data_IF_321063322287
#
_entry.id   IF_321063322287
#
_cell.length_a   1.000
_cell.length_b   1.000
_cell.length_c   1.000
_cell.angle_alpha   90.00
_cell.angle_beta   90.00
_cell.angle_gamma   90.00
#
_symmetry.space_group_name_H-M   'P 1'
#
loop_
_entity.id
_entity.type
_entity.pdbx_description
1 polymer ?
#
# COMPACT_ATOMS: atom_id res chain seq x y z
N UNK A 1 17.06 -23.68 87.26
CA UNK A 1 17.30 -22.29 87.85
C UNK A 1 16.92 -21.68 87.11
N UNK A 2 15.67 -20.55 87.76
CA UNK A 2 15.77 -19.31 88.20
C UNK A 2 16.72 -18.16 87.98
N UNK A 3 16.08 -17.13 87.64
CA UNK A 3 15.06 -15.95 88.06
C UNK A 3 14.33 -14.91 87.02
N UNK A 4 13.91 -14.89 87.98
CA UNK A 4 12.76 -13.20 88.24
C UNK A 4 13.77 -12.25 87.72
N UNK A 5 12.71 -11.17 87.08
CA UNK A 5 12.27 -9.75 87.66
C UNK A 5 11.81 -8.55 86.70
N UNK A 6 10.70 -8.40 86.61
CA UNK A 6 10.18 -6.89 87.06
C UNK A 6 10.26 -5.71 85.86
N UNK A 7 9.12 -5.75 85.21
CA UNK A 7 8.24 -4.42 85.13
C UNK A 7 8.76 -2.99 84.87
N UNK A 8 8.41 -2.57 84.10
CA UNK A 8 8.39 -0.70 83.79
C UNK A 8 7.44 -0.56 83.09
N UNK A 9 6.18 -0.10 83.53
CA UNK A 9 5.19 0.86 82.56
C UNK A 9 6.28 2.05 81.82
N UNK A 10 5.99 2.27 80.83
CA UNK A 10 6.94 3.42 80.38
C UNK A 10 5.28 3.74 79.29
N UNK A 11 4.01 4.35 79.86
CA UNK A 11 3.27 4.86 78.24
C UNK A 11 3.76 5.79 77.47
N UNK A 12 3.59 5.72 76.60
CA UNK A 12 4.13 6.38 74.92
C UNK A 12 3.02 7.07 74.43
N UNK A 13 2.71 7.82 74.25
CA UNK A 13 1.29 8.89 73.76
C UNK A 13 1.73 8.73 72.11
N UNK A 14 0.47 8.00 71.41
CA UNK A 14 0.06 8.02 70.36
C UNK A 14 0.05 9.14 68.93
N UNK A 15 1.06 9.32 67.97
CA UNK A 15 0.98 10.41 67.23
C UNK A 15 0.31 9.64 66.47
N UNK A 16 -0.79 10.07 66.06
CA UNK A 16 -1.78 9.83 64.86
C UNK A 16 -1.14 10.72 63.51
N UNK A 17 -0.38 10.15 62.72
CA UNK A 17 0.19 10.63 61.74
C UNK A 17 -1.09 10.50 60.38
N UNK A 18 -1.69 11.73 60.24
CA UNK A 18 -2.53 11.05 59.18
C UNK A 18 -1.58 11.54 57.64
N UNK A 19 -1.84 10.45 57.17
CA UNK A 19 -1.56 10.15 55.69
C UNK A 19 -2.58 10.21 55.04
N UNK A 20 -1.67 11.81 54.14
CA UNK A 20 -2.57 12.38 53.51
C UNK A 20 -2.48 11.15 51.62
N UNK A 21 -3.44 10.38 51.70
CA UNK A 21 -3.40 9.70 50.07
C UNK A 21 -3.51 10.40 49.36
N UNK A 22 -2.55 11.38 48.27
CA UNK A 22 -2.61 12.00 47.11
C UNK A 22 -2.78 11.20 46.20
N UNK A 23 -3.97 10.67 45.26
CA UNK A 23 -4.61 10.11 44.32
C UNK A 23 -3.21 10.43 43.14
N UNK A 24 -2.41 9.30 42.84
CA UNK A 24 -1.67 9.28 41.63
C UNK A 24 -2.41 9.33 40.42
N UNK A 25 -2.58 10.56 39.94
CA UNK A 25 -3.23 10.40 38.75
C UNK A 25 -1.99 9.47 37.68
N UNK A 26 -2.81 8.57 37.45
CA UNK A 26 -1.89 7.41 35.99
C UNK A 26 -1.69 8.86 35.18
N UNK A 27 -0.53 8.78 34.15
CA UNK A 27 -0.24 9.29 33.06
C UNK A 27 -1.28 9.41 32.33
N UNK A 28 -1.80 10.55 31.86
CA UNK A 28 -2.78 10.60 30.64
C UNK A 28 -1.82 9.66 29.08
N UNK A 29 -2.53 8.93 29.24
CA UNK A 29 -1.90 8.08 27.75
C UNK A 29 -1.68 9.62 27.00
N UNK A 30 -0.42 9.78 25.89
CA UNK A 30 -0.84 10.79 24.76
C UNK A 30 -1.82 10.45 23.96
N UNK A 31 -2.92 11.49 23.67
CA UNK A 31 -3.78 11.44 22.71
C UNK A 31 -3.03 11.13 21.19
N UNK A 32 -3.57 9.96 20.75
CA UNK A 32 -3.21 9.68 19.42
C UNK A 32 -3.61 10.74 18.60
N UNK A 33 -2.29 11.09 18.02
CA UNK A 33 -2.91 12.57 16.55
C UNK A 33 -3.73 11.57 16.10
N UNK A 34 -4.76 12.46 15.73
CA UNK A 34 -5.56 12.06 14.00
C UNK A 34 -4.70 11.51 13.84
N UNK A 35 -5.54 10.19 12.77
CA UNK A 35 -4.86 9.76 12.36
C UNK A 35 -4.95 10.42 10.61
N UNK A 36 -3.95 10.94 9.77
CA UNK A 36 -4.02 11.58 8.56
C UNK A 36 -4.89 10.41 7.85
N UNK A 37 -5.91 11.21 6.71
CA UNK A 37 -7.01 10.89 6.33
C UNK A 37 -6.09 10.06 4.83
N UNK A 38 -7.12 8.87 4.48
CA UNK A 38 -6.42 8.06 2.97
C UNK A 38 -5.72 9.28 2.30
N UNK A 39 -5.16 9.30 1.24
CA UNK A 39 -4.46 10.35 0.10
C UNK A 39 -4.84 10.07 -1.21
N UNK A 40 -4.63 8.34 -1.22
CA UNK A 40 -4.98 8.30 -2.59
C UNK A 40 -5.00 6.79 -2.65
N UNK A 41 -5.69 6.24 -3.90
CA UNK A 41 -5.95 4.56 -4.19
C UNK A 41 -5.75 4.17 -5.18
N UNK A 42 -5.90 3.41 -5.35
CA UNK A 42 -5.71 1.81 -6.61
C UNK A 42 -6.87 2.19 -7.31
N UNK A 43 -6.87 1.79 -8.81
CA UNK A 43 -7.87 1.13 -9.94
C UNK A 43 -7.27 0.15 -10.33
N UNK A 44 -7.32 -1.05 -10.46
CA UNK A 44 -7.38 -2.25 -11.46
C UNK A 44 -8.28 -1.93 -12.58
N UNK A 45 -7.72 -1.52 -13.66
CA UNK A 45 -8.39 -1.88 -15.12
C UNK A 45 -8.85 -3.36 -15.51
N UNK A 46 -9.69 -3.13 -15.73
CA UNK A 46 -10.20 -4.66 -16.30
C UNK A 46 -11.59 -3.68 -17.39
N UNK A 47 -11.90 -5.54 -18.04
CA UNK A 47 -12.72 -5.20 -19.50
C UNK A 47 -14.08 -4.36 -18.90
N UNK A 48 -14.57 -4.68 -17.84
CA UNK A 48 -16.02 -3.86 -17.31
C UNK A 48 -15.96 -2.30 -17.34
N UNK A 49 -14.71 -1.76 -17.26
CA UNK A 49 -14.26 -0.05 -17.31
C UNK A 49 -14.38 0.15 -18.55
N UNK A 50 -14.45 -0.58 -19.92
CA UNK A 50 -14.36 -0.55 -21.32
C UNK A 50 -16.02 -0.30 -21.68
N UNK A 51 -16.81 -0.74 -20.71
CA UNK A 51 -18.05 -0.16 -21.41
C UNK A 51 -18.98 0.59 -20.27
N UNK A 52 -18.44 1.56 -18.93
CA UNK A 52 -18.41 2.31 -18.10
C UNK A 52 -18.63 3.37 -19.20
N UNK A 53 -20.12 4.27 -18.84
CA UNK A 53 -20.52 5.65 -19.22
C UNK A 53 -19.80 6.60 -18.56
N UNK A 54 -20.16 7.83 -18.39
CA UNK A 54 -19.92 8.83 -18.38
C UNK A 54 -19.82 8.97 -16.70
N UNK A 55 -21.62 8.88 -16.38
CA UNK A 55 -21.85 8.71 -15.18
C UNK A 55 -21.26 7.75 -13.94
N UNK A 56 -20.43 6.52 -14.47
CA UNK A 56 -20.20 6.08 -14.15
C UNK A 56 -18.71 6.30 -13.41
N UNK A 57 -17.86 6.78 -14.21
CA UNK A 57 -16.84 7.46 -14.02
C UNK A 57 -16.85 8.68 -12.92
N UNK A 58 -18.04 9.79 -13.47
CA UNK A 58 -17.93 10.65 -12.40
C UNK A 58 -18.55 10.34 -11.25
N UNK A 59 -19.45 9.61 -10.99
CA UNK A 59 -19.78 8.71 -9.53
C UNK A 59 -18.40 8.62 -8.63
N UNK A 60 -17.47 7.77 -9.25
CA UNK A 60 -16.36 7.05 -9.00
C UNK A 60 -15.41 8.77 -8.12
N UNK A 61 -14.87 9.05 -9.13
CA UNK A 61 -14.38 10.33 -8.72
C UNK A 61 -15.29 11.24 -7.72
N UNK A 62 -16.16 11.70 -7.64
CA UNK A 62 -17.28 12.37 -6.41
C UNK A 62 -16.70 11.31 -5.21
N UNK A 63 -16.65 10.05 -5.17
CA UNK A 63 -16.52 9.39 -4.09
C UNK A 63 -14.97 9.56 -3.79
N UNK A 64 -14.26 9.29 -4.98
CA UNK A 64 -12.50 10.81 -4.40
C UNK A 64 -12.73 11.99 -4.29
N UNK A 65 -13.36 12.77 -4.86
CA UNK A 65 -13.06 14.09 -3.98
C UNK A 65 -13.91 13.90 -2.52
N UNK A 66 -14.98 13.31 -2.37
CA UNK A 66 -15.82 12.89 -0.97
C UNK A 66 -14.62 13.09 0.28
N UNK A 67 -13.53 11.76 -0.19
CA UNK A 67 -12.71 11.61 0.57
C UNK A 67 -11.85 12.08 0.63
N UNK A 68 -11.20 13.83 0.15
CA UNK A 68 -10.06 14.18 0.19
C UNK A 68 -8.65 13.68 -0.66
N UNK A 69 -9.43 12.79 -1.61
CA UNK A 69 -8.22 12.05 -2.62
C UNK A 69 -7.16 12.76 -2.91
N UNK A 70 -5.75 12.98 -3.36
CA UNK A 70 -5.12 13.44 -3.91
C UNK A 70 -3.53 13.28 -5.06
N UNK A 71 -4.46 11.37 -5.15
CA UNK A 71 -3.51 10.52 -5.61
C UNK A 71 -4.11 9.69 -6.36
N UNK A 72 -3.58 8.92 -7.18
CA UNK A 72 -4.47 7.72 -8.25
C UNK A 72 -3.23 7.07 -8.70
N UNK A 73 -2.94 5.35 -8.46
CA UNK A 73 -2.21 4.48 -8.90
C UNK A 73 -3.36 3.45 -10.10
N UNK A 74 -3.20 4.13 -11.26
CA UNK A 74 -3.45 3.19 -12.42
C UNK A 74 -2.62 1.76 -12.46
N UNK A 75 -3.26 0.55 -11.97
CA UNK A 75 -2.03 -0.40 -11.18
C UNK A 75 -1.17 -1.65 -12.54
N UNK A 76 -1.96 -0.75 -13.37
CA UNK A 76 -1.77 -1.86 -14.71
C UNK A 76 -2.26 -0.86 -16.06
N UNK A 77 -1.91 -0.29 -17.33
CA UNK A 77 -2.27 -0.20 -18.58
C UNK A 77 -2.58 -1.50 -18.99
N UNK A 78 -1.64 -2.20 -19.14
CA UNK A 78 -1.47 -3.71 -20.03
C UNK A 78 -1.69 -4.59 -18.66
N UNK A 79 -2.80 -5.65 -19.17
CA UNK A 79 -3.42 -6.94 -18.46
C UNK A 79 -3.07 -8.01 -19.20
N UNK A 80 -2.01 -9.03 -19.03
CA UNK A 80 -1.88 -9.89 -20.19
C UNK A 80 -1.87 -9.05 -21.45
N UNK A 81 -2.53 -9.41 -22.16
CA UNK A 81 -2.33 -8.56 -23.48
C UNK A 81 -3.29 -7.90 -23.96
N UNK A 82 -3.80 -7.62 -23.04
CA UNK A 82 -4.89 -6.81 -23.13
C UNK A 82 -4.89 -4.89 -22.70
N UNK A 83 -4.63 -4.48 -23.90
CA UNK A 83 -4.58 -2.51 -23.45
C UNK A 83 -5.49 -1.84 -23.30
N UNK A 84 -5.44 -1.56 -21.90
CA UNK A 84 -6.71 -0.46 -21.65
C UNK A 84 -6.20 1.32 -21.94
N UNK A 85 -5.51 1.72 -23.20
CA UNK A 85 -5.48 2.66 -23.71
C UNK A 85 -5.71 2.57 -25.63
N UNK A 86 -5.55 3.33 -25.91
CA UNK A 86 -5.73 3.58 -27.50
C UNK A 86 -4.99 3.10 -28.19
N UNK A 87 -4.84 1.63 -28.25
CA UNK A 87 -3.78 0.87 -29.44
C UNK A 87 -4.18 0.61 -30.69
N UNK A 88 -3.27 0.14 -31.78
CA UNK A 88 -4.12 -0.55 -32.89
C UNK A 88 -4.74 -1.86 -32.87
N UNK A 89 -4.09 -2.74 -31.64
CA UNK A 89 -4.33 -4.06 -31.77
C UNK A 89 -5.93 -4.21 -30.49
N UNK A 90 -6.10 -2.40 -30.39
CA UNK A 90 -7.59 -2.93 -29.68
C UNK A 90 -8.56 -1.99 -29.85
N UNK A 91 -8.68 -1.39 -30.91
CA UNK A 91 -9.89 -0.74 -31.68
C UNK A 91 -11.26 -1.20 -31.98
N UNK A 92 -10.97 -3.15 -31.69
CA UNK A 92 -12.38 -3.41 -31.82
C UNK A 92 -13.40 -3.68 -30.51
N UNK A 93 -12.28 -3.48 -29.49
CA UNK A 93 -12.76 -3.57 -28.34
C UNK A 93 -13.49 -3.09 -27.21
N UNK A 94 -14.10 -1.83 -27.56
CA UNK A 94 -14.48 -0.84 -26.87
C UNK A 94 -14.10 0.21 -26.70
N UNK A 95 -14.33 1.35 -25.67
CA UNK A 95 -13.62 2.04 -25.45
C UNK A 95 -12.68 2.26 -24.38
N UNK A 96 -11.13 2.45 -24.69
CA UNK A 96 -10.17 2.21 -23.48
C UNK A 96 -10.36 3.34 -22.63
N UNK A 97 -10.20 3.01 -21.25
CA UNK A 97 -10.49 3.73 -20.05
C UNK A 97 -9.91 4.95 -20.17
N UNK A 98 -8.18 5.09 -20.24
CA UNK A 98 -7.53 5.37 -19.43
C UNK A 98 -7.65 7.12 -20.04
N UNK A 99 -7.89 7.37 -21.21
CA UNK A 99 -8.35 8.67 -21.45
C UNK A 99 -9.19 9.66 -20.28
N UNK A 100 -10.30 9.07 -20.07
CA UNK A 100 -11.35 9.65 -19.68
C UNK A 100 -11.38 9.56 -17.95
N UNK A 101 -10.07 8.29 -17.57
CA UNK A 101 -9.66 8.82 -16.13
C UNK A 101 -8.83 9.88 -16.20
N UNK A 102 -7.83 9.74 -17.15
CA UNK A 102 -7.26 11.56 -16.86
C UNK A 102 -7.30 12.40 -17.31
N UNK A 103 -8.82 12.94 -18.32
CA UNK A 103 -9.39 13.85 -18.14
C UNK A 103 -10.05 14.50 -17.15
N UNK A 104 -10.68 13.23 -16.10
CA UNK A 104 -11.00 13.43 -14.73
C UNK A 104 -10.19 13.94 -13.81
N UNK A 105 -8.82 13.51 -13.48
CA UNK A 105 -7.96 13.67 -12.87
C UNK A 105 -7.23 14.82 -12.89
N UNK A 106 -7.10 15.18 -14.22
CA UNK A 106 -6.54 16.88 -14.80
C UNK A 106 -7.73 17.82 -13.79
N UNK A 107 -9.19 17.23 -13.67
CA UNK A 107 -9.81 18.62 -13.52
C UNK A 107 -9.92 18.17 -12.02
N UNK A 108 -9.69 17.19 -11.37
CA UNK A 108 -9.84 16.84 -9.89
C UNK A 108 -8.45 17.08 -9.19
N UNK A 109 -7.18 17.76 -10.59
CA UNK A 109 -6.26 17.99 -9.12
C UNK A 109 -5.29 16.36 -9.05
N UNK A 110 -6.07 15.42 -9.22
CA UNK A 110 -5.36 14.34 -8.30
C UNK A 110 -3.80 13.92 -9.49
N UNK A 111 -2.96 13.46 -8.82
CA UNK A 111 -1.76 13.16 -9.35
C UNK A 111 -2.08 11.41 -9.61
N UNK A 112 -1.61 11.05 -11.00
CA UNK A 112 -1.66 9.72 -11.38
C UNK A 112 -0.46 9.32 -11.62
N UNK A 113 0.06 8.03 -10.99
CA UNK A 113 1.05 6.98 -11.03
C UNK A 113 0.66 6.23 -12.23
N UNK A 114 1.14 5.80 -13.56
CA UNK A 114 0.66 5.07 -14.50
C UNK A 114 1.19 3.63 -14.35
N UNK A 115 0.48 2.65 -14.10
CA UNK A 115 1.16 1.70 -14.26
C UNK A 115 1.43 0.74 -15.44
N UNK A 116 2.47 0.04 -15.33
CA UNK A 116 3.17 -1.06 -16.82
C UNK A 116 1.99 -2.09 -17.03
N UNK A 117 3.18 -3.58 -17.39
CA UNK A 117 2.30 -4.09 -17.91
C UNK A 117 2.41 -5.23 -16.93
N UNK A 118 1.09 -6.08 -16.17
CA UNK A 118 0.76 -6.86 -15.84
C UNK A 118 0.75 -8.52 -16.62
N UNK A 119 1.55 -9.34 -15.75
CA UNK A 119 1.09 -10.41 -16.37
C UNK A 119 0.42 -11.32 -15.26
N UNK A 120 -0.52 -11.95 -15.50
CA UNK A 120 -1.30 -12.76 -14.73
C UNK A 120 -0.39 -13.97 -14.10
N UNK A 121 0.23 -14.27 -14.98
CA UNK A 121 1.69 -15.58 -14.80
C UNK A 121 2.44 -15.03 -13.93
N UNK A 122 3.04 -13.73 -13.41
CA UNK A 122 3.85 -13.80 -13.10
C UNK A 122 4.86 -13.86 -11.55
N UNK A 123 3.65 -14.49 -10.63
CA UNK A 123 3.96 -15.25 -9.58
C UNK A 123 4.70 -16.83 -9.92
N UNK A 124 3.76 -17.22 -11.12
CA UNK A 124 4.50 -18.84 -11.80
C UNK A 124 5.04 -18.86 -12.17
N UNK A 125 5.64 -17.30 -12.87
CA UNK A 125 6.67 -17.69 -13.49
C UNK A 125 8.33 -17.35 -12.90
N UNK A 126 8.09 -16.30 -11.86
CA UNK A 126 9.04 -16.31 -11.10
C UNK A 126 9.38 -17.24 -9.75
N UNK A 127 8.41 -17.98 -9.79
CA UNK A 127 8.27 -19.39 -8.87
C UNK A 127 8.86 -20.24 -9.31
N UNK A 128 9.42 -20.62 -10.84
CA UNK A 128 9.93 -21.28 -11.70
C UNK A 128 11.86 -21.37 -10.82
N UNK A 129 11.80 -23.09 -10.84
CA UNK A 129 13.23 -23.73 -10.22
C UNK A 129 14.41 -22.61 -10.80
N UNK A 130 14.58 -22.75 -12.27
CA UNK A 130 15.76 -22.74 -12.87
C UNK A 130 15.50 -21.06 -12.86
N UNK A 131 16.54 -20.33 -12.62
CA UNK A 131 16.63 -18.90 -12.53
C UNK A 131 17.32 -18.60 -13.89
N UNK A 132 17.82 -19.04 -14.82
CA UNK A 132 17.85 -19.15 -16.47
C UNK A 132 16.47 -18.71 -16.33
N UNK A 133 15.11 -19.32 -16.78
CA UNK A 133 13.99 -18.88 -16.89
C UNK A 133 13.18 -18.15 -16.07
N UNK A 134 13.57 -17.77 -14.92
CA UNK A 134 13.25 -16.52 -14.05
C UNK A 134 13.37 -15.17 -14.99
N UNK A 135 15.04 -14.74 -15.14
CA UNK A 135 15.82 -14.33 -15.62
C UNK A 135 15.25 -13.72 -17.15
N UNK A 136 14.68 -15.04 -17.92
CA UNK A 136 14.72 -14.50 -19.49
C UNK A 136 13.23 -13.68 -19.51
N UNK A 137 11.79 -14.66 -18.56
CA UNK A 137 11.14 -13.63 -17.97
C UNK A 137 10.68 -12.51 -17.97
N UNK A 138 12.01 -11.98 -16.96
CA UNK A 138 11.64 -10.54 -16.58
C UNK A 138 12.66 -10.00 -17.16
N UNK A 139 13.76 -10.26 -18.26
CA UNK A 139 13.47 -9.43 -19.93
C UNK A 139 12.79 -9.63 -20.78
N UNK A 140 11.97 -10.26 -20.80
CA UNK A 140 11.10 -10.13 -21.42
C UNK A 140 9.48 -9.61 -20.96
N UNK A 141 9.56 -9.51 -19.53
CA UNK A 141 8.47 -8.86 -19.01
C UNK A 141 8.57 -6.91 -18.97
N UNK A 142 10.32 -6.48 -19.13
CA UNK A 142 10.77 -5.61 -19.03
C UNK A 142 10.82 -5.07 -20.54
N UNK A 143 10.98 -6.03 -21.71
CA UNK A 143 10.60 -5.44 -22.75
C UNK A 143 8.98 -4.81 -23.35
N UNK A 144 8.71 -5.84 -22.53
CA UNK A 144 6.67 -5.70 -23.01
C UNK A 144 6.20 -4.01 -22.13
N UNK A 145 6.68 -3.82 -20.90
CA UNK A 145 6.85 -2.19 -20.06
C UNK A 145 7.14 -1.67 -20.72
N UNK A 146 8.67 -1.43 -20.87
CA UNK A 146 9.46 -0.27 -22.05
C UNK A 146 8.77 -0.28 -23.44
N UNK A 147 8.01 -0.79 -24.21
CA UNK A 147 7.12 -0.83 -25.10
C UNK A 147 6.14 -0.08 -24.97
N UNK A 148 4.91 -0.58 -23.97
CA UNK A 148 4.18 0.47 -23.42
C UNK A 148 4.03 1.56 -23.16
N UNK A 149 5.60 1.73 -21.63
CA UNK A 149 5.54 3.07 -21.61
C UNK A 149 6.25 4.22 -23.10
N UNK A 150 6.83 3.75 -23.94
CA UNK A 150 7.16 4.59 -25.56
C UNK A 150 6.00 4.96 -25.88
N UNK A 151 4.79 4.11 -25.80
CA UNK A 151 3.15 3.94 -26.89
C UNK A 151 2.33 5.19 -25.90
N UNK A 152 2.25 4.98 -24.91
CA UNK A 152 1.66 5.60 -23.83
C UNK A 152 2.24 7.40 -23.82
N UNK A 153 3.79 7.14 -23.50
CA UNK A 153 4.05 8.71 -23.33
C UNK A 153 3.62 9.73 -24.06
N UNK A 154 3.57 9.86 -25.48
CA UNK A 154 3.29 11.08 -26.46
C UNK A 154 1.69 11.29 -25.42
N UNK A 155 0.68 10.80 -24.83
CA UNK A 155 -0.38 10.72 -24.15
C UNK A 155 -0.41 11.73 -23.33
N UNK A 156 0.60 10.97 -22.30
CA UNK A 156 0.85 10.88 -20.53
C UNK A 156 0.74 12.51 -20.57
N UNK A 157 2.20 12.77 -20.98
CA UNK A 157 2.66 14.04 -21.36
C UNK A 157 2.05 15.60 -21.27
N UNK A 158 0.67 15.23 -22.18
CA UNK A 158 -0.07 15.96 -22.65
C UNK A 158 -1.46 16.51 -21.02
N UNK A 159 -1.37 15.23 -20.01
CA UNK A 159 -1.72 15.90 -19.02
C UNK A 159 -1.52 15.81 -18.13
N UNK A 160 -1.84 17.24 -17.07
CA UNK A 160 -1.75 17.48 -15.63
C UNK A 160 -1.46 16.70 -14.81
N UNK A 161 -2.18 15.72 -14.61
CA UNK A 161 -2.62 14.46 -13.79
C UNK A 161 -1.46 13.69 -13.73
N UNK A 162 -0.94 13.29 -14.31
CA UNK A 162 0.41 12.27 -15.00
C UNK A 162 1.49 12.83 -14.08
N UNK A 163 1.83 12.53 -13.02
CA UNK A 163 3.20 12.47 -12.60
C UNK A 163 4.34 11.67 -12.05
N UNK A 164 4.03 10.36 -12.61
CA UNK A 164 4.89 9.34 -12.95
C UNK A 164 4.06 7.58 -13.30
N UNK A 165 5.14 6.76 -13.29
CA UNK A 165 5.25 5.45 -13.64
C UNK A 165 4.85 4.72 -12.26
N UNK A 166 3.97 3.47 -12.48
CA UNK A 166 4.11 2.42 -11.63
C UNK A 166 4.53 1.09 -11.94
N UNK A 167 5.23 0.30 -11.48
CA UNK A 167 5.74 -0.60 -11.43
C UNK A 167 4.97 -1.68 -10.85
N UNK A 168 4.22 -2.51 -11.87
CA UNK A 168 3.22 -3.47 -11.24
C UNK A 168 3.17 -4.97 -10.68
N UNK A 169 5.15 -5.16 -10.79
CA UNK A 169 5.52 -6.34 -10.24
C UNK A 169 5.52 -6.71 -8.70
N UNK A 170 5.07 -6.78 -8.04
CA UNK A 170 4.99 -6.70 -6.34
C UNK A 170 6.31 -7.71 -6.26
N UNK A 171 6.71 -7.15 -4.96
CA UNK A 171 7.91 -8.01 -4.79
C UNK A 171 7.81 -8.66 -2.86
N UNK A 172 8.26 -9.82 -3.33
CA UNK A 172 8.08 -10.29 -1.73
C UNK A 172 9.13 -10.75 -0.53
N UNK A 173 8.88 -11.32 0.09
CA UNK A 173 9.87 -12.14 1.09
C UNK A 173 10.10 -13.47 1.01
N UNK A 174 9.07 -14.21 0.00
CA UNK A 174 9.60 -15.63 -0.40
C UNK A 174 10.66 -15.90 -1.51
N UNK A 175 9.76 -15.47 -2.68
CA UNK A 175 10.61 -15.62 -4.12
C UNK A 175 11.79 -15.25 -4.18
N UNK A 176 12.42 -14.15 -3.45
CA UNK A 176 13.76 -13.58 -3.53
C UNK A 176 14.83 -13.97 -2.41
N UNK A 177 15.19 -14.95 -2.24
CA UNK A 177 15.29 -15.16 -1.14
C UNK A 177 17.26 -15.66 -1.31
N UNK A 178 17.04 -16.53 -2.49
CA UNK A 178 18.18 -17.20 -2.84
C UNK A 178 19.39 -15.76 -3.92
N UNK A 179 20.78 -15.82 -3.67
CA UNK A 179 20.80 -14.96 -4.06
C UNK A 179 21.25 -14.75 -5.55
N UNK A 180 21.37 -15.46 -6.56
CA UNK A 180 20.97 -15.42 -7.29
C UNK A 180 19.75 -15.10 -7.70
N UNK A 181 18.70 -15.12 -7.37
CA UNK A 181 17.03 -15.17 -7.98
C UNK A 181 17.15 -13.15 -7.45
N UNK A 182 17.56 -13.02 -6.18
CA UNK A 182 17.08 -11.54 -5.85
C UNK A 182 18.28 -10.78 -6.57
N UNK A 183 19.39 -11.01 -7.42
CA UNK A 183 20.40 -10.94 -8.10
C UNK A 183 19.43 -10.43 -9.63
N UNK A 184 18.92 -11.40 -10.00
CA UNK A 184 17.77 -11.06 -11.34
C UNK A 184 17.04 -10.42 -11.01
N UNK A 185 16.43 -10.04 -9.91
CA UNK A 185 15.36 -9.24 -9.96
C UNK A 185 16.04 -7.63 -9.51
N UNK A 186 16.82 -7.81 -8.55
CA UNK A 186 17.52 -6.29 -9.09
C UNK A 186 18.00 -5.75 -10.28
N UNK A 187 18.62 -6.90 -10.83
CA UNK A 187 18.96 -6.38 -12.17
C UNK A 187 17.65 -5.83 -13.41
N UNK A 188 16.67 -6.70 -12.80
CA UNK A 188 15.58 -6.42 -13.90
C UNK A 188 14.76 -5.13 -13.20
N UNK A 189 14.98 -4.62 -12.39
CA UNK A 189 14.93 -3.31 -12.03
C UNK A 189 15.62 -2.21 -12.02
N UNK A 190 16.97 -2.39 -11.89
CA UNK A 190 18.15 -1.51 -12.29
C UNK A 190 17.35 -1.40 -13.87
N UNK A 191 17.83 -1.80 -14.79
CA UNK A 191 17.17 -1.91 -16.05
C UNK A 191 16.01 -1.29 -16.16
N UNK A 192 15.15 -1.35 -15.61
CA UNK A 192 13.54 -0.44 -15.88
C UNK A 192 13.63 0.31 -15.76
N UNK A 193 13.66 0.57 -14.38
CA UNK A 193 13.81 1.84 -13.88
C UNK A 193 14.97 3.16 -14.61
N UNK A 194 16.34 2.53 -15.23
CA UNK A 194 17.28 3.74 -15.77
C UNK A 194 16.67 3.63 -17.28
N UNK A 195 15.68 3.33 -17.90
CA UNK A 195 15.27 3.23 -19.08
C UNK A 195 14.00 3.77 -18.89
N UNK A 196 13.15 3.60 -18.02
CA UNK A 196 12.10 4.80 -17.71
C UNK A 196 12.18 6.10 -17.24
N UNK A 197 13.36 6.47 -16.59
CA UNK A 197 14.21 7.52 -16.15
C UNK A 197 14.87 8.33 -17.55
N UNK A 198 15.37 7.45 -18.76
CA UNK A 198 15.98 8.14 -19.89
C UNK A 198 14.77 8.32 -20.58
N UNK A 199 13.59 7.70 -20.88
CA UNK A 199 12.40 8.04 -21.39
C UNK A 199 11.46 9.20 -20.89
N UNK A 200 11.42 9.38 -20.04
CA UNK A 200 10.71 10.43 -19.15
C UNK A 200 11.16 10.84 -17.71
N UNK A 201 12.65 11.94 -17.91
CA UNK A 201 13.51 12.39 -16.78
C UNK A 201 12.64 13.03 -15.36
N UNK A 202 11.71 13.60 -15.79
CA UNK A 202 11.07 14.07 -14.82
C UNK A 202 9.86 13.58 -13.90
N UNK A 203 9.69 11.90 -14.24
CA UNK A 203 8.48 11.36 -14.00
C UNK A 203 8.84 10.21 -13.10
N UNK A 204 8.04 10.17 -11.82
CA UNK A 204 8.42 9.89 -10.48
C UNK A 204 7.96 8.20 -10.82
N UNK A 205 8.99 7.36 -10.43
CA UNK A 205 9.03 5.52 -10.31
C UNK A 205 8.64 5.32 -9.12
N UNK A 206 7.87 4.75 -9.28
CA UNK A 206 6.86 3.49 -7.97
C UNK A 206 6.91 2.36 -8.26
N UNK A 207 7.20 1.40 -7.19
CA UNK A 207 7.24 0.06 -7.06
C UNK A 207 6.85 -0.66 -5.57
N UNK A 208 6.01 -1.65 -5.99
CA UNK A 208 5.38 -1.86 -5.05
C UNK A 208 5.83 -3.62 -4.13
N UNK A 209 5.74 -3.57 -2.87
CA UNK A 209 5.97 -5.23 -2.56
C UNK A 209 5.02 -5.48 -1.10
N UNK A 210 5.23 -6.41 -0.70
CA UNK A 210 4.75 -6.74 0.77
C UNK A 210 5.76 -7.68 1.78
N UNK A 211 4.94 -8.11 2.99
CA UNK A 211 6.03 -8.99 3.67
C UNK A 211 4.53 -9.73 4.16
N UNK A 212 5.21 -11.54 3.51
CA UNK A 212 4.48 -12.74 4.13
C UNK A 212 4.96 -13.11 5.42
N UNK A 213 5.47 -12.50 6.18
CA UNK A 213 6.31 -12.57 7.57
C UNK A 213 7.43 -13.24 7.92
N UNK A 214 8.03 -14.43 5.98
CA UNK A 214 9.14 -15.13 5.87
C UNK A 214 10.31 -14.86 6.32
N UNK A 215 10.68 -13.71 6.75
CA UNK A 215 12.22 -13.38 7.02
C UNK A 215 11.53 -12.05 7.98
N UNK A 216 12.78 -11.95 8.64
CA UNK A 216 12.70 -11.12 10.09
C UNK A 216 12.99 -10.12 9.26
N UNK A 217 12.32 -9.07 10.70
CA UNK A 217 11.88 -7.65 10.19
C UNK A 217 13.51 -6.74 9.52
N UNK A 218 14.79 -7.51 9.86
CA UNK A 218 15.75 -6.34 9.77
C UNK A 218 16.68 -7.38 8.64
N UNK A 219 16.00 -8.73 8.06
CA UNK A 219 16.73 -9.01 6.75
C UNK A 219 15.71 -8.74 5.73
N UNK A 220 14.55 -8.44 6.21
CA UNK A 220 13.55 -7.57 4.94
C UNK A 220 13.94 -6.31 5.23
N UNK A 221 14.35 -5.28 5.97
CA UNK A 221 15.44 -3.89 5.99
C UNK A 221 16.61 -4.13 4.96
N UNK A 222 17.55 -5.27 4.82
CA UNK A 222 18.37 -5.36 4.09
C UNK A 222 18.25 -5.93 2.44
N UNK A 223 16.98 -6.91 2.35
CA UNK A 223 16.49 -6.82 1.17
C UNK A 223 16.03 -5.57 0.49
N UNK A 224 15.58 -4.67 0.84
CA UNK A 224 14.97 -3.51 0.32
C UNK A 224 16.32 -2.21 0.41
N UNK A 225 17.28 -2.44 1.38
CA UNK A 225 18.08 -1.67 0.81
C UNK A 225 19.21 -1.75 -0.17
N UNK A 226 19.30 -3.24 -0.37
CA UNK A 226 20.00 -3.57 -1.91
C UNK A 226 19.55 -3.36 -3.03
N UNK A 227 17.83 -3.79 -2.75
CA UNK A 227 17.21 -2.85 -4.34
C UNK A 227 17.54 -1.75 -4.57
N UNK A 228 17.39 -0.78 -3.37
CA UNK A 228 16.77 0.89 -3.83
C UNK A 228 18.38 1.53 -3.93
N UNK A 229 19.14 0.53 -3.25
CA UNK A 229 20.63 0.96 -4.26
C UNK A 229 20.84 0.28 -5.73
N UNK A 230 20.05 -0.49 -6.30
CA UNK A 230 20.38 -0.90 -7.69
C UNK A 230 19.13 -0.26 -8.36
N UNK A 231 17.95 0.09 -7.88
CA UNK A 231 17.00 0.69 -8.45
C UNK A 231 16.87 2.15 -7.95
N UNK A 232 16.22 2.74 -9.38
CA UNK A 232 16.37 4.76 -9.21
C UNK A 232 14.79 4.72 -9.11
N UNK A 233 13.70 4.63 -7.75
CA UNK A 233 12.77 4.19 -7.60
C UNK A 233 12.66 5.83 -6.68
N UNK A 234 12.12 6.79 -6.59
CA UNK A 234 11.53 7.86 -5.84
C UNK A 234 10.57 7.41 -4.60
N UNK A 235 9.59 6.10 -5.13
CA UNK A 235 8.51 5.98 -4.11
C UNK A 235 8.43 4.12 -4.37
N UNK A 236 8.33 3.87 -2.92
CA UNK A 236 7.99 2.25 -2.72
C UNK A 236 6.70 2.20 -1.49
N UNK A 237 5.80 1.39 -2.23
CA UNK A 237 4.48 1.22 -1.75
C UNK A 237 4.89 -0.66 -0.80
N UNK A 238 4.94 -0.28 0.46
CA UNK A 238 4.59 -1.27 1.42
C UNK A 238 3.15 -1.62 1.30
N UNK A 239 2.47 -2.44 1.13
CA UNK A 239 1.33 -3.33 1.29
C UNK A 239 0.98 -3.79 2.85
N UNK A 240 -0.11 -3.60 3.37
CA UNK A 240 -0.11 -4.07 4.66
C UNK A 240 -0.42 -5.46 4.84
N UNK A 241 -1.06 -5.71 4.20
CA UNK A 241 -1.00 -7.52 4.08
C UNK A 241 -2.24 -8.10 4.85
N UNK A 242 -2.69 -7.41 6.00
CA UNK A 242 -3.81 -7.43 6.52
C UNK A 242 -5.14 -8.03 5.79
N UNK A 243 -5.53 -7.77 5.10
CA UNK A 243 -6.71 -8.17 4.16
C UNK A 243 -6.55 -9.77 3.51
N UNK A 244 -5.40 -9.52 2.95
CA UNK A 244 -4.75 -11.17 3.08
C UNK A 244 -4.43 -12.17 3.51
N UNK A 245 -4.59 -11.86 4.80
CA UNK A 245 -4.24 -12.91 6.24
C UNK A 245 -2.26 -12.67 6.30
N UNK A 246 -1.50 -12.20 5.45
CA UNK A 246 -0.55 -12.03 5.64
C UNK A 246 0.64 -11.85 6.73
N UNK A 247 0.16 -10.64 7.16
CA UNK A 247 0.50 -9.98 8.45
C UNK A 247 -1.15 -10.18 9.51
N UNK A 248 -0.15 -9.58 11.28
CA UNK A 248 -1.11 -9.30 11.48
C UNK A 248 -0.97 -7.81 11.88
N UNK A 249 -1.76 -7.36 12.91
CA UNK A 249 -1.47 -5.60 12.99
C UNK A 249 -0.56 -5.92 14.06
N UNK A 250 -0.23 -6.60 15.08
CA UNK A 250 0.79 -6.68 16.00
C UNK A 250 2.49 -6.50 15.51
N UNK A 251 2.50 -7.60 14.42
CA UNK A 251 3.29 -7.39 13.46
C UNK A 251 3.73 -6.28 12.27
N UNK A 252 2.61 -5.51 12.05
CA UNK A 252 2.70 -4.79 10.92
C UNK A 252 3.92 -3.62 10.77
N UNK A 253 3.90 -3.47 12.59
CA UNK A 253 4.53 -2.05 13.32
C UNK A 253 6.29 -2.04 12.74
N UNK A 254 6.44 -3.70 13.11
CA UNK A 254 8.01 -3.82 12.76
C UNK A 254 8.13 -3.89 11.53
N UNK A 255 7.63 -4.51 10.19
CA UNK A 255 7.62 -4.64 8.72
C UNK A 255 7.93 -3.04 8.41
N UNK A 256 6.62 -2.17 8.93
CA UNK A 256 6.84 -0.36 8.98
C UNK A 256 8.24 -0.05 8.73
N UNK A 257 8.14 0.19 10.01
CA UNK A 257 9.83 0.48 10.16
C UNK A 257 11.23 0.80 9.88
N UNK A 258 10.94 -1.38 9.15
CA UNK A 258 12.24 -1.75 9.00
C UNK A 258 12.02 -1.16 7.37
N UNK A 259 10.82 -1.18 6.36
CA UNK A 259 10.52 -0.33 5.49
C UNK A 259 11.26 1.10 5.32
N UNK A 260 10.64 1.66 6.26
CA UNK A 260 10.71 3.02 6.38
C UNK A 260 12.44 3.38 6.75
N UNK A 261 13.10 2.39 7.57
CA UNK A 261 14.42 2.19 7.62
C UNK A 261 15.32 2.37 6.04
N UNK A 262 14.86 1.28 5.50
CA UNK A 262 15.32 1.07 4.46
C UNK A 262 15.40 2.43 3.64
N UNK A 263 13.66 2.72 3.17
CA UNK A 263 13.73 3.99 2.10
C UNK A 263 14.60 5.27 2.74
N UNK A 264 14.52 5.66 4.10
CA UNK A 264 15.34 6.69 4.85
C UNK A 264 16.77 6.65 4.48
N UNK A 265 17.32 5.59 4.36
CA UNK A 265 19.19 5.08 3.96
C UNK A 265 19.15 5.33 2.35
N UNK A 266 18.17 5.58 1.56
CA UNK A 266 18.65 6.10 0.26
C UNK A 266 17.81 7.37 -0.55
N UNK A 267 17.10 8.46 0.57
CA UNK A 267 16.32 9.31 0.63
C UNK A 267 15.28 9.02 -0.40
N UNK A 268 14.49 8.14 -0.06
CA UNK A 268 13.31 8.01 -1.13
C UNK A 268 11.87 7.83 -0.11
N UNK A 269 11.08 7.89 -0.76
CA UNK A 269 9.76 8.46 0.15
C UNK A 269 8.95 6.68 0.53
N UNK A 270 8.66 6.65 1.02
CA UNK A 270 7.53 5.24 1.62
C UNK A 270 5.88 5.44 1.65
N UNK A 271 5.36 5.03 0.94
CA UNK A 271 3.80 4.89 0.92
C UNK A 271 3.02 3.82 1.58
N UNK A 272 2.21 3.60 2.73
CA UNK A 272 1.64 2.24 3.12
C UNK A 272 0.54 2.32 2.23
N UNK A 273 0.50 0.95 2.11
CA UNK A 273 -0.98 0.50 1.20
C UNK A 273 -1.75 0.09 2.24
N UNK A 274 -2.93 0.21 2.68
CA UNK A 274 -4.01 -0.07 3.33
C UNK A 274 -5.14 -0.86 3.01
N UNK A 275 -5.19 -2.25 3.02
CA UNK A 275 -6.25 -3.25 2.77
C UNK A 275 -7.27 -2.56 3.15
N UNK A 276 -8.49 -1.95 2.22
CA UNK A 276 -9.22 -2.27 2.65
C UNK A 276 -10.69 -2.79 2.45
N UNK A 277 -9.98 -4.24 2.22
CA UNK A 277 -10.94 -5.54 2.23
C UNK A 277 -10.38 -6.89 3.02
N UNK A 278 -11.22 -7.48 3.18
CA UNK A 278 -10.60 -8.77 3.61
C UNK A 278 -11.11 -10.05 3.17
N UNK A 279 -10.11 -10.94 3.16
CA UNK A 279 -10.45 -12.09 2.37
C UNK A 279 -11.32 -13.01 2.78
N UNK A 280 -12.20 -13.79 2.17
CA UNK A 280 -13.37 -14.82 2.72
C UNK A 280 -13.29 -16.24 2.06
N UNK A 281 -12.55 -16.16 0.82
CA UNK A 281 -12.04 -17.28 0.16
C UNK A 281 -10.97 -17.58 -0.86
N UNK A 282 -10.32 -18.58 -0.95
CA UNK A 282 -8.91 -18.58 -1.77
C UNK A 282 -7.72 -18.53 -1.46
N UNK A 283 -6.81 -18.88 -1.83
CA UNK A 283 -5.59 -19.50 -0.72
C UNK A 283 -5.08 -18.25 -0.45
N UNK A 284 -4.99 -18.24 0.57
CA UNK A 284 -4.13 -19.27 1.76
C UNK A 284 -5.18 -20.15 2.45
N UNK A 285 -6.53 -19.31 2.61
CA UNK A 285 -7.84 -19.85 3.15
C UNK A 285 -8.31 -21.30 2.73
N UNK A 286 -8.67 -21.44 1.24
CA UNK A 286 -8.83 -22.67 0.32
C UNK A 286 -8.93 -22.68 -0.89
N UNK A 287 -9.17 -23.59 -1.37
CA UNK A 287 -8.79 -23.97 -2.62
C UNK A 287 -9.83 -23.10 -3.89
N UNK A 288 -10.98 -22.10 -3.23
CA UNK A 288 -11.27 -21.21 -3.64
C UNK A 288 -11.15 -20.56 -4.83
N UNK A 289 -11.27 -19.70 -5.99
CA UNK A 289 -11.27 -18.34 -6.48
C UNK A 289 -11.24 -17.26 -5.08
N UNK A 290 -9.83 -16.49 -5.62
CA UNK A 290 -10.09 -15.64 -4.89
C UNK A 290 -11.56 -14.61 -4.30
N UNK A 291 -12.03 -14.47 -3.14
CA UNK A 291 -13.15 -13.64 -3.06
C UNK A 291 -12.56 -12.53 -1.46
N UNK A 292 -12.97 -11.26 -1.86
CA UNK A 292 -12.65 -10.58 -0.48
C UNK A 292 -14.37 -9.69 -0.32
N UNK A 293 -14.61 -9.04 0.77
CA UNK A 293 -15.41 -8.44 0.98
C UNK A 293 -14.85 -6.74 2.32
N UNK A 294 -15.20 -5.94 1.68
CA UNK A 294 -15.34 -4.51 2.86
C UNK A 294 -15.01 -5.17 4.02
N UNK A 295 -13.54 -4.23 4.67
CA UNK A 295 -13.54 -4.48 6.04
C UNK A 295 -14.32 -3.69 7.21
N UNK A 296 -14.35 -4.29 8.49
CA UNK A 296 -14.45 -3.03 9.50
C UNK A 296 -13.78 -1.99 9.50
N UNK A 297 -14.62 -0.94 9.82
CA UNK A 297 -13.75 0.40 9.88
C UNK A 297 -12.63 0.87 11.01
N UNK A 298 -13.77 0.25 12.05
CA UNK A 298 -12.27 0.00 12.94
C UNK A 298 -10.98 -0.60 13.09
N UNK A 299 -10.49 -2.08 12.40
CA UNK A 299 -9.83 -2.64 11.59
C UNK A 299 -8.73 -1.26 10.52
N UNK A 300 -9.47 -0.93 9.82
CA UNK A 300 -9.35 -0.12 9.12
C UNK A 300 -8.72 0.73 9.65
N UNK A 301 -9.21 2.12 10.41
CA UNK A 301 -8.84 2.56 11.48
C UNK A 301 -7.57 2.44 12.19
N UNK A 302 -7.38 1.25 13.11
CA UNK A 302 -6.04 1.22 13.48
C UNK A 302 -5.02 1.04 11.92
N UNK A 303 -5.01 0.62 10.61
CA UNK A 303 -4.26 -0.05 10.04
C UNK A 303 -3.61 1.59 9.81
N UNK A 304 -4.77 2.77 9.08
CA UNK A 304 -4.19 3.82 8.79
C UNK A 304 -3.51 4.88 10.21
N UNK A 305 -3.66 4.27 11.28
CA UNK A 305 -3.20 4.80 12.35
C UNK A 305 -1.57 4.78 12.75
N UNK A 306 -1.34 3.48 12.71
CA UNK A 306 -0.21 2.46 11.90
C UNK A 306 0.78 2.87 10.81
N UNK A 307 -0.09 3.10 9.36
CA UNK A 307 0.49 3.15 8.35
C UNK A 307 1.02 5.01 8.36
N UNK A 308 0.28 5.97 8.97
CA UNK A 308 0.42 7.26 8.95
C UNK A 308 2.10 7.97 9.97
N UNK A 309 2.13 7.01 11.18
CA UNK A 309 3.38 6.94 11.42
C UNK A 309 4.56 6.90 10.53
N UNK A 310 4.66 5.99 9.90
CA UNK A 310 5.86 5.49 9.01
C UNK A 310 5.58 5.73 7.00
N UNK A 311 4.21 6.52 6.94
CA UNK A 311 4.32 6.99 5.78
C UNK A 311 5.12 8.10 5.13
N UNK A 312 5.99 8.52 4.34
CA UNK A 312 6.21 9.72 3.89
C UNK A 312 5.43 10.42 3.03
N UNK A 313 4.94 9.83 1.94
CA UNK A 313 4.15 10.45 1.06
C UNK A 313 3.04 10.39 0.88
N UNK A 314 2.34 9.56 1.53
CA UNK A 314 0.80 9.65 2.21
C UNK A 314 0.33 7.91 2.59
N UNK A 315 -0.47 7.86 2.97
CA UNK A 315 -1.49 6.51 2.85
C UNK A 315 -2.50 6.18 2.31
N UNK A 316 -1.91 5.53 1.28
CA UNK A 316 -2.80 4.52 0.20
C UNK A 316 -3.56 3.54 0.36
N UNK A 317 -4.94 3.45 -0.21
CA UNK A 317 -5.66 2.87 -0.06
C UNK A 317 -5.92 1.63 -1.38
N UNK A 318 -6.29 0.09 -0.94
CA UNK A 318 -6.49 -0.76 -1.69
C UNK A 318 -7.68 -1.46 -1.33
N UNK A 319 -9.43 -1.21 -2.12
CA UNK A 319 -8.92 -0.29 -2.74
C UNK A 319 -10.05 0.55 -2.78
N UNK A 320 -10.13 1.83 -3.11
CA UNK A 320 -11.80 2.49 -3.31
C UNK A 320 -12.53 2.10 -4.13
N UNK A 321 -12.48 1.58 -5.02
CA UNK A 321 -13.05 1.57 -6.42
C UNK A 321 -14.08 -0.04 -5.47
N UNK A 322 -13.45 -0.82 -5.60
CA UNK A 322 -13.85 -1.95 -4.43
C UNK A 322 -14.29 -2.36 -3.91
N UNK A 323 -14.33 -1.72 -2.79
CA UNK A 323 -14.35 -1.78 -1.13
C UNK A 323 -14.69 -0.60 -0.61
N UNK A 324 -15.19 0.39 -1.04
CA UNK A 324 -15.14 1.74 -0.19
C UNK A 324 -15.84 3.06 -1.42
N UNK A 325 -16.83 2.24 -2.19
CA UNK A 325 -17.27 3.12 -3.32
C UNK A 325 -18.73 3.43 -3.21
N UNK A 326 -19.04 4.18 -3.90
CA UNK A 326 -20.98 4.24 -3.85
C UNK A 326 -21.51 3.33 -4.88
N UNK A 327 -20.48 2.79 -6.07
CA UNK A 327 -21.03 1.88 -7.19
C UNK A 327 -20.55 0.73 -6.70
N UNK A 328 -19.59 0.54 -5.65
CA UNK A 328 -19.44 -0.98 -5.57
C UNK A 328 -20.14 -2.18 -4.79
N UNK A 329 -21.59 -1.34 -4.56
CA UNK A 329 -22.13 -2.36 -3.88
C UNK A 329 -23.13 -1.94 -2.54
N UNK A 330 -24.18 -2.16 -1.48
CA UNK A 330 -24.28 -1.83 -0.54
C UNK A 330 -23.26 -1.42 0.64
N UNK A 331 -22.53 -2.62 0.82
CA UNK A 331 -21.18 -2.76 2.25
C UNK A 331 -20.28 -1.80 1.93
N UNK A 332 -19.89 -1.66 0.20
CA UNK A 332 -18.67 -0.79 0.13
C UNK A 332 -19.33 0.65 0.34
N UNK A 333 -20.61 1.05 -0.10
CA UNK A 333 -21.20 2.05 0.50
C UNK A 333 -21.47 2.58 1.74
N UNK A 334 -21.45 1.47 3.14
CA UNK A 334 -21.74 1.81 4.22
C UNK A 334 -20.45 2.33 4.78
N UNK A 335 -19.49 1.15 4.18
CA UNK A 335 -18.17 1.96 4.70
C UNK A 335 -17.54 2.94 4.30
N UNK A 336 -17.82 3.40 3.07
CA UNK A 336 -17.42 4.62 2.87
C UNK A 336 -18.58 6.37 3.53
N UNK A 337 -19.50 5.28 4.05
CA UNK A 337 -20.58 6.69 4.59
C UNK A 337 -19.89 6.60 6.12
N UNK A 338 -19.83 5.63 6.46
CA UNK A 338 -19.28 5.33 7.98
C UNK A 338 -17.89 6.44 8.16
N UNK A 339 -16.67 6.01 7.20
CA UNK A 339 -15.38 6.70 7.03
C UNK A 339 -15.56 7.81 6.49
N UNK A 340 -16.60 8.64 6.03
CA UNK A 340 -16.91 9.81 5.59
C UNK A 340 -16.83 10.96 7.29
N UNK A 341 -18.22 10.06 8.01
CA UNK A 341 -18.28 10.69 9.17
C UNK A 341 -17.70 10.76 10.18
N UNK A 342 -16.59 9.74 10.18
CA UNK A 342 -15.48 9.87 11.20
C UNK A 342 -14.24 10.11 10.60
N UNK A 343 -13.72 10.39 10.01
CA UNK A 343 -12.54 11.41 9.47
C UNK A 343 -13.05 13.25 9.09
N UNK A 344 -14.08 13.29 8.77
CA UNK A 344 -14.53 14.83 8.56
C UNK A 344 -15.37 15.24 10.29
N UNK A 345 -15.36 14.50 10.69
CA UNK A 345 -15.86 14.78 12.56
C UNK A 345 -14.45 15.22 13.49
N UNK A 346 -13.41 14.76 13.13
CA UNK A 346 -12.09 15.54 12.97
C UNK A 346 -11.81 16.68 13.05
N UNK A 347 -12.13 17.28 11.56
CA UNK A 347 -11.42 19.02 11.19
C UNK A 347 -12.23 19.80 11.95
N UNK A 348 -13.31 19.36 12.35
CA UNK A 348 -14.03 20.65 13.24
C UNK A 348 -13.83 20.31 14.84
#
# INVERSE_FOLDING_TARGET
MLSLRRSSKKALAGVFLCALLVPLSAPAQPESLPAAPLQGTFIQLNNAHRHWMEDDWERLFDDFQSLGLSQLILQWTVYDNNAFFLSEEERDKGTPPLEAILQRADAAGLRVRVGLVHDPQYWEKIGQRRIASVSAYLRQLRYRSLRAARELLPRLIAHPSFCGWYIPEEIDDVNWLEPERRQALFEHFAELTAALRQLAPQAEIALSGFSNANTDPGAFEKFYRGLLQAATAEVVLLQDGIGVHKLDLEYLELYLAAMRRAVDAHGRDLQVVVELFRQVEGPPLDDQPFKAIPAPLGRIRRQIELASKYSTAGVMAFSVPDYMSSSAGPEAQRLLQNYLKTFSAAEN
#
